data_IF_621176052538
#
_entry.id   IF_621176052538
#
_cell.length_a   1.000
_cell.length_b   1.000
_cell.length_c   1.000
_cell.angle_alpha   90.00
_cell.angle_beta   90.00
_cell.angle_gamma   90.00
#
_symmetry.space_group_name_H-M   'P 1'
#
loop_
_entity.id
_entity.type
_entity.pdbx_description
1 polymer ?
#
# COMPACT_ATOMS: atom_id res chain seq x y z
N UNK A 1 20.66 6.83 -4.71
CA UNK A 1 19.80 7.21 -4.38
C UNK A 1 18.69 5.77 -4.74
N UNK A 2 18.67 4.91 -5.44
CA UNK A 2 17.81 3.71 -5.83
C UNK A 2 18.06 2.60 -4.52
N UNK A 3 19.57 2.56 -4.00
CA UNK A 3 19.79 1.47 -3.05
C UNK A 3 19.34 1.49 -1.62
N UNK A 4 18.00 2.71 -1.45
CA UNK A 4 17.80 3.38 -0.39
C UNK A 4 15.65 2.64 -0.40
N UNK A 5 15.54 2.90 -2.06
CA UNK A 5 14.09 3.08 -2.44
C UNK A 5 13.24 1.77 -1.07
N UNK A 6 13.94 0.83 -1.13
CA UNK A 6 13.02 -0.28 -0.56
C UNK A 6 12.29 0.30 0.67
N UNK A 7 13.77 0.75 1.62
CA UNK A 7 13.56 1.16 2.67
C UNK A 7 13.06 2.15 3.24
N UNK A 8 12.07 3.11 2.44
CA UNK A 8 11.78 4.57 2.49
C UNK A 8 10.58 4.15 3.12
N UNK A 9 9.98 3.07 3.95
CA UNK A 9 8.58 2.94 4.39
C UNK A 9 8.82 3.45 6.08
N UNK A 10 7.08 3.61 6.16
CA UNK A 10 6.67 4.31 7.70
C UNK A 10 7.73 3.06 8.30
N UNK A 11 7.37 1.82 8.65
CA UNK A 11 7.67 0.94 9.48
C UNK A 11 9.11 0.69 9.63
N UNK A 12 10.03 0.81 8.36
CA UNK A 12 11.17 0.85 8.67
C UNK A 12 11.72 2.21 9.06
N UNK A 13 11.19 3.16 9.08
CA UNK A 13 11.38 4.11 10.30
C UNK A 13 10.90 4.58 11.62
N UNK A 14 10.01 3.95 11.42
CA UNK A 14 9.51 3.79 13.35
C UNK A 14 10.41 2.39 13.28
N UNK A 15 11.09 1.72 13.11
CA UNK A 15 11.90 0.29 13.47
C UNK A 15 13.00 0.97 13.57
N UNK A 16 13.79 1.44 12.85
CA UNK A 16 15.03 2.78 13.12
C UNK A 16 14.91 3.68 14.33
N UNK A 17 14.23 3.61 14.74
CA UNK A 17 13.44 4.91 15.55
C UNK A 17 13.98 6.48 15.22
N UNK A 18 13.81 6.62 14.14
CA UNK A 18 14.17 7.85 13.42
C UNK A 18 12.85 8.80 13.80
N UNK A 19 13.36 10.31 14.51
CA UNK A 19 12.54 11.13 15.10
C UNK A 19 11.54 11.40 13.85
N UNK A 20 10.27 11.12 14.14
CA UNK A 20 9.15 11.29 13.00
C UNK A 20 8.76 12.42 12.78
N UNK A 21 9.34 13.87 14.11
CA UNK A 21 9.32 15.66 13.48
C UNK A 21 9.85 15.47 12.63
N UNK A 22 11.46 15.02 12.62
CA UNK A 22 12.05 15.63 11.61
C UNK A 22 12.07 15.09 10.35
N UNK A 23 11.44 13.71 10.28
CA UNK A 23 10.92 12.80 8.62
C UNK A 23 9.60 13.22 8.49
N UNK A 24 8.49 13.88 8.89
CA UNK A 24 7.61 14.87 8.34
C UNK A 24 8.24 16.10 7.52
N UNK A 25 8.64 16.71 8.59
CA UNK A 25 9.73 18.35 8.14
C UNK A 25 10.52 18.05 6.84
N UNK A 26 10.91 16.97 6.59
CA UNK A 26 11.74 16.46 5.15
C UNK A 26 11.02 16.01 4.48
N UNK A 27 9.32 16.11 4.38
CA UNK A 27 8.22 15.25 3.39
C UNK A 27 7.84 16.33 2.39
N UNK A 28 8.49 16.71 1.49
CA UNK A 28 7.98 17.94 0.64
C UNK A 28 7.33 17.32 -0.30
N UNK A 29 7.01 16.59 -0.82
CA UNK A 29 6.27 15.51 -1.63
C UNK A 29 4.76 15.63 -1.96
N UNK A 30 4.04 15.21 -0.10
CA UNK A 30 2.95 14.64 -0.16
C UNK A 30 1.91 16.24 0.50
N UNK A 31 0.86 16.08 -0.17
CA UNK A 31 -0.90 16.72 0.41
C UNK A 31 -1.09 16.62 1.94
N UNK A 32 -0.53 16.69 2.75
CA UNK A 32 -0.97 16.55 4.10
C UNK A 32 -2.71 17.12 4.63
N UNK A 33 -2.77 17.53 3.42
CA UNK A 33 -4.56 17.91 4.28
C UNK A 33 -5.61 16.42 3.25
N UNK A 34 -4.47 16.06 2.26
CA UNK A 34 -5.32 15.20 1.44
C UNK A 34 -5.18 13.90 1.85
N UNK A 35 -3.97 13.54 1.66
CA UNK A 35 -3.11 12.16 2.20
C UNK A 35 -3.57 11.37 3.16
N UNK A 36 -4.27 10.19 3.34
CA UNK A 36 -4.89 9.66 4.21
C UNK A 36 -3.79 9.42 4.92
N UNK A 37 -2.45 8.75 4.42
CA UNK A 37 -1.38 8.74 4.78
C UNK A 37 -0.64 9.41 6.06
N UNK A 38 -1.08 10.70 5.97
CA UNK A 38 -0.40 11.93 6.58
C UNK A 38 -1.34 11.36 7.91
N UNK A 39 -2.50 10.46 8.21
CA UNK A 39 -2.86 10.37 9.78
C UNK A 39 -2.09 9.73 10.26
N UNK A 40 -1.14 8.73 10.08
CA UNK A 40 -0.67 7.95 10.81
C UNK A 40 0.93 8.26 11.17
N UNK A 41 1.30 7.45 12.34
CA UNK A 41 2.67 7.63 12.30
C UNK A 41 3.43 6.23 11.69
N UNK A 42 2.88 5.08 11.48
CA UNK A 42 3.13 4.08 11.06
C UNK A 42 2.35 2.72 10.50
N UNK A 43 3.24 2.52 9.74
CA UNK A 43 2.31 1.45 8.42
C UNK A 43 1.52 0.14 9.08
N UNK A 44 0.59 -1.03 8.49
CA UNK A 44 -0.03 -1.74 8.63
C UNK A 44 0.99 -2.80 8.46
N UNK A 45 0.80 -3.36 9.21
CA UNK A 45 1.88 -4.84 9.46
C UNK A 45 0.83 -6.19 8.92
N UNK A 46 1.31 -6.94 8.37
CA UNK A 46 0.88 -8.53 7.16
C UNK A 46 0.41 -8.81 8.39
N UNK A 47 0.74 -9.05 10.13
CA UNK A 47 0.18 -9.77 10.94
C UNK A 47 -0.64 -8.78 11.18
N UNK A 48 -1.30 -7.80 11.32
CA UNK A 48 -2.58 -6.97 11.60
C UNK A 48 -3.36 -7.14 10.37
N UNK A 49 -3.14 -7.07 8.92
CA UNK A 49 -3.69 -7.84 8.14
C UNK A 49 -4.31 -9.02 8.04
N UNK A 50 -3.51 -9.80 8.66
CA UNK A 50 -3.58 -11.48 8.58
C UNK A 50 -5.01 -11.87 10.02
N UNK A 51 -4.65 -10.52 10.81
CA UNK A 51 -5.78 -10.79 12.01
C UNK A 51 -6.96 -10.60 11.28
N UNK A 52 -7.02 -9.42 10.86
CA UNK A 52 -8.25 -8.71 10.28
C UNK A 52 -9.28 -9.62 9.32
N UNK A 53 -8.64 -10.38 8.28
CA UNK A 53 -9.14 -11.55 7.16
C UNK A 53 -9.64 -12.42 8.27
N UNK A 54 -8.89 -12.83 9.59
CA UNK A 54 -9.06 -13.97 10.07
C UNK A 54 -10.99 -13.15 11.25
N UNK A 55 -10.23 -12.06 11.60
CA UNK A 55 -11.57 -11.88 12.45
C UNK A 55 -13.31 -11.40 11.53
N UNK A 56 -12.54 -10.85 10.35
CA UNK A 56 -13.67 -10.89 9.25
C UNK A 56 -14.45 -11.89 8.56
N UNK A 57 -13.66 -12.71 8.46
CA UNK A 57 -13.95 -14.11 8.17
C UNK A 57 -15.25 -14.63 9.52
N UNK A 58 -14.35 -14.75 10.55
CA UNK A 58 -15.37 -15.22 11.76
C UNK A 58 -16.71 -14.61 11.91
N UNK A 59 -16.72 -12.77 11.88
CA UNK A 59 -18.03 -12.02 12.02
C UNK A 59 -18.60 -12.43 10.86
N UNK A 60 -18.30 -12.80 9.25
CA UNK A 60 -19.21 -13.07 8.17
C UNK A 60 -19.98 -14.60 8.74
N UNK A 61 -19.17 -15.67 9.10
CA UNK A 61 -19.27 -17.06 9.33
C UNK A 61 -20.73 -16.57 10.71
N UNK A 62 -20.23 -16.21 12.33
CA UNK A 62 -21.21 -15.53 13.36
C UNK A 62 -22.38 -15.01 12.69
N UNK A 63 -21.96 -14.06 11.77
CA UNK A 63 -23.70 -13.17 10.98
C UNK A 63 -24.60 -14.41 9.93
N UNK A 64 -23.75 -15.54 10.21
CA UNK A 64 -24.93 -16.75 9.04
C UNK A 64 -24.34 -15.80 7.53
N UNK A 65 -23.29 -15.12 6.96
CA UNK A 65 -23.60 -14.79 5.66
C UNK A 65 -22.10 -15.95 5.06
N UNK A 66 -21.79 -16.26 3.82
CA UNK A 66 -21.30 -17.39 3.27
C UNK A 66 -20.09 -16.86 3.03
N UNK A 67 -20.19 -15.14 2.31
CA UNK A 67 -18.96 -14.10 2.24
C UNK A 67 -18.21 -12.75 3.55
N UNK A 68 -17.33 -12.34 3.27
CA UNK A 68 -17.09 -11.18 4.13
C UNK A 68 -17.64 -9.79 3.02
N UNK A 69 -18.23 -8.82 4.12
CA UNK A 69 -18.22 -7.63 3.44
C UNK A 69 -18.02 -6.80 4.39
N UNK A 70 -17.80 -5.37 3.21
CA UNK A 70 -16.93 -4.32 3.84
C UNK A 70 -17.24 -4.04 5.46
N UNK A 71 -18.49 -4.17 6.00
CA UNK A 71 -19.07 -3.73 7.03
C UNK A 71 -18.68 -5.38 8.18
N UNK A 72 -18.39 -6.05 8.01
CA UNK A 72 -17.82 -7.16 8.54
C UNK A 72 -15.64 -6.80 9.17
N UNK A 73 -15.27 -6.12 7.97
CA UNK A 73 -13.95 -5.36 8.11
C UNK A 73 -14.26 -4.01 9.05
N UNK A 74 -15.36 -3.52 8.61
CA UNK A 74 -15.61 -2.07 9.67
C UNK A 74 -15.85 -2.44 11.11
N UNK A 75 -16.41 -3.56 11.15
CA UNK A 75 -16.73 -3.47 12.55
C UNK A 75 -15.58 -4.20 13.31
N UNK A 76 -14.69 -4.88 12.82
CA UNK A 76 -13.68 -5.92 13.40
C UNK A 76 -12.22 -4.73 13.34
N UNK A 77 -12.50 -3.97 12.72
CA UNK A 77 -11.20 -3.03 12.16
C UNK A 77 -10.66 -2.01 13.65
N UNK A 78 -11.45 -1.38 14.26
CA UNK A 78 -11.04 -0.81 15.46
C UNK A 78 -10.09 -1.29 16.44
N UNK A 79 -10.97 -2.80 16.89
CA UNK A 79 -10.70 -3.76 17.73
C UNK A 79 -8.75 -4.66 17.53
N UNK A 80 -8.68 -4.98 16.24
CA UNK A 80 -7.58 -5.34 15.71
C UNK A 80 -6.22 -4.18 15.30
N UNK A 81 -6.91 -2.72 15.26
CA UNK A 81 -5.80 -1.28 14.88
C UNK A 81 -6.05 -0.84 16.10
N UNK A 82 -6.90 -0.81 16.87
CA UNK A 82 -6.97 0.37 18.37
C UNK A 82 -5.36 0.72 18.97
N UNK A 83 -4.55 -0.08 19.30
CA UNK A 83 -3.20 -0.19 19.88
C UNK A 83 -2.06 -0.21 18.90
N UNK A 84 -2.42 -1.22 17.43
CA UNK A 84 -1.21 -1.14 16.34
C UNK A 84 -1.00 -0.13 15.51
N UNK A 85 -1.76 0.64 15.32
CA UNK A 85 -2.00 1.78 14.34
C UNK A 85 -1.94 2.75 15.47
N UNK A 86 -0.67 3.54 14.99
CA UNK A 86 -0.30 4.85 15.86
C UNK A 86 -1.44 6.26 14.72
N UNK A 87 -2.13 7.02 14.94
CA UNK A 87 -1.98 8.73 14.75
C UNK A 87 -1.03 9.35 14.94
N UNK A 88 -1.03 10.45 13.51
CA UNK A 88 -0.41 11.54 13.82
C UNK A 88 -1.46 12.67 14.33
N UNK A 89 -0.96 13.03 15.86
CA UNK A 89 -2.08 14.11 16.52
C UNK A 89 -1.62 15.35 16.24
N UNK A 90 -0.26 15.26 15.40
CA UNK A 90 0.46 16.70 14.92
C UNK A 90 0.01 17.14 13.11
N UNK A 91 -0.77 16.08 12.58
CA UNK A 91 -1.42 16.13 11.36
C UNK A 91 -2.01 17.13 10.67
N UNK A 92 -2.16 18.43 9.86
CA UNK A 92 -3.39 18.81 9.80
C UNK A 92 -4.98 18.59 9.99
N UNK A 93 -4.86 16.79 9.50
CA UNK A 93 -6.31 16.47 10.27
C UNK A 93 -6.82 16.49 11.28
N UNK A 94 -6.03 16.46 12.25
CA UNK A 94 -6.68 16.65 13.77
C UNK A 94 -6.36 17.52 14.60
N UNK A 95 -5.93 19.22 13.57
CA UNK A 95 -5.85 20.05 14.19
C UNK A 95 -7.30 20.96 13.13
N UNK A 96 -7.58 20.22 12.44
CA UNK A 96 -9.41 21.11 11.66
C UNK A 96 -10.58 20.60 12.92
N UNK A 97 -10.90 21.79 12.88
CA UNK A 97 -11.58 21.71 14.40
C UNK A 97 -12.94 20.85 14.28
N UNK A 98 -13.45 20.41 12.80
CA UNK A 98 -13.92 19.36 12.08
C UNK A 98 -14.06 18.27 13.25
N UNK A 99 -12.66 17.78 12.86
CA UNK A 99 -11.94 16.56 13.66
C UNK A 99 -11.47 16.61 14.73
N UNK A 100 -11.58 17.40 15.73
CA UNK A 100 -10.74 17.89 16.86
C UNK A 100 -11.46 16.44 17.98
N UNK A 101 -12.64 15.99 17.62
CA UNK A 101 -13.29 14.92 18.36
C UNK A 101 -12.29 13.47 18.14
N UNK A 102 -11.83 13.22 17.11
CA UNK A 102 -11.16 12.31 16.86
C UNK A 102 -9.67 12.04 17.62
N UNK A 103 -9.22 12.72 18.10
CA UNK A 103 -8.02 12.95 19.13
C UNK A 103 -8.44 12.32 20.58
N UNK A 104 -9.51 12.17 20.51
CA UNK A 104 -10.57 11.32 21.89
C UNK A 104 -10.91 9.94 21.89
N UNK A 105 -11.48 10.21 20.48
CA UNK A 105 -12.26 9.31 20.57
C UNK A 105 -11.56 8.32 18.91
N UNK A 106 -10.81 7.34 19.38
CA UNK A 106 -9.99 6.17 18.71
C UNK A 106 -10.87 5.01 17.71
N UNK A 107 -11.67 5.10 18.09
CA UNK A 107 -12.69 3.94 17.10
C UNK A 107 -13.39 4.91 16.23
N UNK A 108 -13.95 5.69 16.16
CA UNK A 108 -14.40 6.66 15.39
C UNK A 108 -13.50 6.96 14.57
N UNK A 109 -12.21 7.11 14.93
CA UNK A 109 -10.85 7.59 14.09
C UNK A 109 -10.70 6.46 12.79
N UNK A 110 -10.71 5.34 13.49
CA UNK A 110 -10.50 4.18 13.00
C UNK A 110 -11.07 3.69 11.67
N UNK A 111 -12.67 4.31 11.94
CA UNK A 111 -13.89 3.80 10.86
C UNK A 111 -13.77 4.71 9.96
N UNK A 112 -13.34 6.31 10.42
CA UNK A 112 -13.21 7.30 9.33
C UNK A 112 -12.50 6.98 8.63
N UNK A 113 -11.18 6.59 8.75
CA UNK A 113 -9.93 6.36 8.58
C UNK A 113 -9.91 5.07 7.26
N UNK A 114 -10.90 3.95 7.49
CA UNK A 114 -11.34 3.06 6.87
C UNK A 114 -12.01 3.49 5.45
N UNK A 115 -13.53 4.52 5.85
CA UNK A 115 -14.55 4.59 5.27
C UNK A 115 -13.60 5.40 3.78
N UNK A 116 -12.64 6.48 4.55
CA UNK A 116 -11.87 7.24 3.29
C UNK A 116 -11.35 6.46 2.54
N UNK A 117 -10.58 5.54 3.56
CA UNK A 117 -9.35 4.72 2.64
C UNK A 117 -10.39 4.06 1.23
N UNK A 118 -11.38 3.32 1.67
CA UNK A 118 -12.24 2.80 0.74
C UNK A 118 -12.88 3.53 -0.78
N UNK A 119 -13.43 4.92 -0.18
CA UNK A 119 -13.53 6.33 -1.21
C UNK A 119 -12.58 6.51 -1.79
N UNK A 120 -11.02 6.52 -1.58
CA UNK A 120 -9.77 6.43 -2.32
C UNK A 120 -9.69 5.75 -3.25
N UNK A 121 -9.93 4.09 -2.69
CA UNK A 121 -9.63 3.19 -3.60
C UNK A 121 -10.66 3.14 -4.76
N UNK A 122 -12.18 3.25 -4.55
CA UNK A 122 -13.37 4.15 -5.70
C UNK A 122 -12.53 4.80 -6.45
N UNK A 123 -12.45 6.11 -6.30
CA UNK A 123 -11.55 6.78 -6.71
C UNK A 123 -10.37 6.60 -7.81
N UNK A 124 -9.54 6.11 -7.31
CA UNK A 124 -8.72 5.23 -8.18
C UNK A 124 -9.05 4.13 -9.05
N UNK A 125 -10.48 3.95 -9.13
CA UNK A 125 -11.09 2.63 -10.34
C UNK A 125 -9.59 1.53 -9.67
N UNK A 126 -9.54 1.16 -8.98
CA UNK A 126 -8.40 -0.14 -8.96
C UNK A 126 -8.88 -1.60 -9.07
N UNK A 127 -10.31 -1.66 -9.15
CA UNK A 127 -10.88 -2.50 -9.51
C UNK A 127 -11.05 -3.11 -11.03
N UNK A 128 -10.82 -2.12 -11.91
CA UNK A 128 -10.65 -2.14 -12.98
C UNK A 128 -9.67 -1.26 -13.62
N UNK A 129 -8.60 -0.75 -13.36
CA UNK A 129 -7.65 -0.20 -13.64
C UNK A 129 -6.53 -0.53 -12.85
N UNK A 130 -5.45 -2.08 -12.89
CA UNK A 130 -4.61 -2.58 -12.31
C UNK A 130 -3.64 -3.00 -13.24
N UNK A 131 -2.55 -2.01 -13.84
CA UNK A 131 -1.60 -2.22 -14.84
C UNK A 131 -0.64 -3.62 -14.09
N UNK A 132 -0.31 -3.08 -12.94
CA UNK A 132 0.79 -3.67 -12.35
C UNK A 132 0.33 -5.22 -11.81
N UNK A 133 -1.12 -5.63 -11.74
CA UNK A 133 -1.68 -6.89 -11.30
C UNK A 133 -1.65 -7.37 -12.22
N UNK A 134 -1.89 -7.25 -13.99
CA UNK A 134 -1.46 -7.86 -14.95
C UNK A 134 -0.06 -8.28 -15.00
N UNK A 135 0.98 -7.32 -14.94
CA UNK A 135 2.33 -8.12 -15.31
C UNK A 135 3.20 -8.83 -14.25
N UNK A 136 2.05 -9.00 -12.87
CA UNK A 136 2.40 -9.79 -11.66
C UNK A 136 2.02 -11.35 -12.25
N UNK A 137 0.18 -11.24 -12.66
CA UNK A 137 -0.53 -12.31 -13.06
C UNK A 137 0.81 -13.04 -14.42
N UNK A 138 0.87 -12.42 -15.49
CA UNK A 138 2.10 -12.92 -16.47
C UNK A 138 3.01 -13.73 -15.82
N UNK A 139 3.69 -13.09 -15.06
CA UNK A 139 4.76 -13.86 -13.86
C UNK A 139 4.54 -15.12 -13.39
N UNK A 140 3.51 -15.22 -12.80
CA UNK A 140 2.92 -16.26 -12.01
C UNK A 140 2.58 -17.37 -12.63
N UNK A 141 2.13 -17.42 -13.66
CA UNK A 141 2.03 -18.52 -14.75
C UNK A 141 3.71 -18.96 -15.23
N UNK A 142 4.49 -18.61 -14.92
CA UNK A 142 5.86 -19.16 -14.56
C UNK A 142 6.60 -18.75 -16.25
N UNK A 143 8.04 -18.56 -16.18
CA UNK A 143 8.62 -18.49 -17.26
C UNK A 143 9.16 -19.68 -18.58
N UNK A 144 8.54 -20.94 -17.79
CA UNK A 144 8.98 -21.85 -18.62
C UNK A 144 8.34 -21.76 -20.58
N UNK A 145 8.84 -22.01 -21.38
CA UNK A 145 8.81 -21.68 -23.13
C UNK A 145 8.44 -20.50 -23.02
N UNK A 146 8.78 -19.13 -21.80
CA UNK A 146 9.02 -17.85 -22.80
C UNK A 146 10.01 -17.23 -23.49
N UNK A 147 9.70 -17.35 -25.02
CA UNK A 147 11.07 -16.98 -25.58
C UNK A 147 11.73 -15.27 -25.68
N UNK A 148 12.84 -15.17 -26.00
CA UNK A 148 13.52 -13.85 -25.95
C UNK A 148 12.70 -12.51 -26.41
N UNK A 149 12.08 -12.86 -27.35
CA UNK A 149 11.18 -11.69 -27.76
C UNK A 149 10.14 -10.94 -26.96
N UNK A 150 9.28 -12.21 -26.38
CA UNK A 150 8.34 -12.01 -25.94
C UNK A 150 8.37 -11.16 -24.02
N UNK A 151 10.29 -12.09 -23.56
CA UNK A 151 10.63 -11.53 -22.39
C UNK A 151 11.01 -9.93 -22.70
N UNK A 152 11.43 -9.52 -23.77
CA UNK A 152 12.11 -8.29 -23.84
C UNK A 152 10.74 -7.52 -24.04
N UNK A 153 9.88 -7.76 -24.44
CA UNK A 153 8.78 -6.77 -24.86
C UNK A 153 7.84 -6.75 -23.33
N UNK A 154 7.97 -7.31 -22.63
CA UNK A 154 7.64 -7.44 -21.32
C UNK A 154 8.63 -6.56 -20.24
N UNK A 155 9.61 -6.36 -20.44
CA UNK A 155 10.39 -5.81 -19.93
C UNK A 155 10.11 -3.93 -20.05
N UNK A 156 10.08 -4.13 -21.70
CA UNK A 156 9.79 -3.16 -21.73
C UNK A 156 8.35 -2.46 -21.63
N UNK A 157 7.60 -2.98 -21.25
CA UNK A 157 6.21 -2.69 -20.49
C UNK A 157 6.40 -2.44 -19.46
N UNK A 158 6.62 -3.04 -18.07
CA UNK A 158 7.29 -3.03 -17.07
C UNK A 158 8.08 -1.57 -16.95
N UNK A 159 8.82 -1.09 -17.58
CA UNK A 159 10.00 0.06 -17.97
C UNK A 159 8.59 0.97 -17.96
N UNK A 160 7.53 0.66 -18.93
CA UNK A 160 6.69 2.32 -19.47
C UNK A 160 5.82 2.74 -18.33
N UNK A 161 5.54 1.44 -17.37
CA UNK A 161 4.69 1.69 -16.15
C UNK A 161 5.52 2.69 -15.38
N UNK A 162 6.82 2.03 -14.69
CA UNK A 162 7.83 2.65 -14.34
C UNK A 162 7.72 4.69 -14.57
N UNK A 163 8.40 4.39 -15.58
CA UNK A 163 8.13 5.61 -16.30
C UNK A 163 6.78 6.64 -16.12
N UNK A 164 5.71 5.95 -16.29
CA UNK A 164 4.55 6.54 -16.27
C UNK A 164 4.08 6.81 -14.56
N UNK A 165 4.55 6.47 -13.35
CA UNK A 165 4.08 6.15 -12.14
C UNK A 165 5.40 7.53 -11.65
N UNK A 166 6.70 7.26 -12.65
CA UNK A 166 7.60 8.56 -12.22
C UNK A 166 7.20 9.55 -12.53
N UNK A 167 6.39 9.98 -13.43
CA UNK A 167 5.94 11.50 -14.41
C UNK A 167 4.79 12.02 -12.86
N UNK A 168 4.32 11.27 -12.38
CA UNK A 168 3.44 11.57 -11.44
C UNK A 168 4.21 12.47 -10.67
N UNK A 169 5.08 12.79 -10.29
CA UNK A 169 6.08 13.39 -8.92
C UNK A 169 6.36 12.93 -7.58
N UNK A 170 4.79 12.32 -7.48
CA UNK A 170 4.93 12.26 -5.94
C UNK A 170 4.57 10.35 -5.73
N UNK A 171 5.20 10.20 -4.95
CA UNK A 171 4.84 8.76 -4.55
C UNK A 171 4.26 8.62 -3.31
N UNK A 172 3.13 8.03 -3.65
CA UNK A 172 2.21 7.70 -2.71
C UNK A 172 2.17 6.47 -1.84
N UNK A 173 1.83 6.13 -1.16
CA UNK A 173 1.93 4.36 -0.45
C UNK A 173 1.80 3.53 -1.51
N UNK A 174 0.31 3.46 -2.14
CA UNK A 174 0.04 2.83 -3.41
C UNK A 174 1.48 2.12 -4.00
N UNK A 175 1.47 2.97 -4.54
CA UNK A 175 2.33 3.75 -6.03
C UNK A 175 3.98 3.08 -5.32
N UNK A 176 4.24 3.17 -4.38
CA UNK A 176 5.78 2.77 -3.61
C UNK A 176 5.44 1.09 -3.45
N UNK A 177 4.83 0.55 -3.22
CA UNK A 177 4.42 -0.91 -3.31
C UNK A 177 4.49 -1.17 -4.53
N UNK A 178 3.95 -0.64 -5.72
CA UNK A 178 3.78 -0.90 -7.28
C UNK A 178 5.18 -0.92 -7.81
N UNK A 179 5.84 0.11 -7.34
CA UNK A 179 7.14 0.05 -8.02
C UNK A 179 8.03 -0.80 -6.89
N UNK A 180 7.82 -1.47 -5.94
CA UNK A 180 8.36 -2.19 -5.38
C UNK A 180 8.27 -3.50 -6.43
N UNK A 181 6.85 -4.00 -6.17
CA UNK A 181 6.90 -5.20 -7.20
C UNK A 181 7.59 -5.13 -9.23
N UNK A 182 6.94 -3.88 -9.37
CA UNK A 182 7.61 -3.51 -10.82
C UNK A 182 9.24 -3.77 -10.98
N UNK A 183 9.98 -3.24 -9.78
CA UNK A 183 11.15 -3.44 -9.74
C UNK A 183 12.22 -4.72 -9.72
N UNK A 184 10.95 -5.66 -8.37
CA UNK A 184 10.88 -7.28 -8.47
C UNK A 184 11.14 -8.23 -9.93
N UNK A 185 9.24 -7.41 -10.60
CA UNK A 185 9.33 -8.31 -11.82
C UNK A 185 10.39 -8.22 -12.78
N UNK A 186 11.27 -7.03 -13.15
CA UNK A 186 11.93 -6.41 -14.18
C UNK A 186 13.06 -7.00 -13.74
N UNK A 187 13.64 -7.14 -12.53
CA UNK A 187 14.85 -8.09 -12.35
C UNK A 187 14.57 -9.83 -12.35
N UNK A 188 13.83 -10.45 -12.00
CA UNK A 188 13.44 -11.56 -12.82
C UNK A 188 13.63 -11.56 -13.88
N UNK A 189 12.67 -11.35 -15.09
CA UNK A 189 12.52 -11.36 -16.44
C UNK A 189 14.09 -10.94 -16.98
N UNK A 190 14.68 -10.07 -16.03
CA UNK A 190 16.36 -9.74 -17.04
C UNK A 190 17.38 -10.93 -16.90
N UNK A 191 16.76 -11.38 -15.04
CA UNK A 191 17.89 -12.34 -14.93
C UNK A 191 17.49 -13.76 -15.96
N UNK A 192 16.48 -13.74 -16.41
CA UNK A 192 15.51 -14.86 -17.01
C UNK A 192 16.38 -15.01 -18.52
N UNK A 193 16.35 -13.69 -19.17
CA UNK A 193 16.94 -13.04 -20.25
C UNK A 193 18.16 -12.97 -20.47
N UNK A 194 19.00 -13.22 -19.22
CA UNK A 194 20.17 -13.60 -19.41
C UNK A 194 20.53 -14.89 -19.72
N UNK A 195 19.88 -16.00 -18.86
CA UNK A 195 19.99 -17.01 -18.91
C UNK A 195 19.37 -17.92 -19.82
N UNK A 196 18.10 -17.47 -20.82
CA UNK A 196 18.00 -17.42 -22.77
C UNK A 196 19.35 -17.16 -23.46
N UNK A 197 20.06 -16.46 -23.12
CA UNK A 197 20.84 -15.45 -24.36
C UNK A 197 22.67 -16.15 -23.67
N UNK A 198 22.68 -16.97 -22.30
CA UNK A 198 23.71 -17.73 -22.29
C UNK A 198 23.82 -18.93 -22.23
N UNK A 199 22.19 -19.46 -22.51
CA UNK A 199 22.09 -20.87 -22.88
C UNK A 199 21.84 -21.09 -23.83
#
# INVERSE_FOLDING_TARGET
AGDQFEYKSKDTARLAGTDWNWLTAQDDGRDRLKDLGCHTRNGLSVRNLMTLISYAKAMAWFRGNEEVELDDLRQVLPFVLNDKLKPDLDSPFFQAASNTGFRSDRIGWLRHLFDASCQEYDRLELDAKDPVADLAAELQRGLEGVEEPEVRKRLARIERQIAQIAKGGKIYGPLHDDLLLLKSLHQRYTNYLHWLVQG
#
